data_IF_492936121656
#
_entry.id   IF_492936121656
#
_cell.length_a   1.000
_cell.length_b   1.000
_cell.length_c   1.000
_cell.angle_alpha   90.00
_cell.angle_beta   90.00
_cell.angle_gamma   90.00
#
_symmetry.space_group_name_H-M   'P 1'
#
loop_
_entity.id
_entity.type
_entity.pdbx_description
1 polymer ?
#
# COMPACT_ATOMS: atom_id res chain seq x y z
N UNK A 1 -1.27 2.44 -3.72
CA UNK A 1 -1.12 3.78 -3.65
C UNK A 1 -1.08 4.84 -4.91
N UNK A 2 -1.39 5.92 -4.77
CA UNK A 2 -2.22 7.00 -3.56
C UNK A 2 -3.55 6.47 -4.39
N UNK A 3 -4.26 5.53 -3.98
CA UNK A 3 -5.87 5.01 -3.97
C UNK A 3 -6.53 5.85 -2.30
N UNK A 4 -7.66 5.44 -3.19
CA UNK A 4 -8.43 5.71 -2.04
C UNK A 4 -9.69 4.66 -2.37
N UNK A 5 -10.94 4.69 -1.18
CA UNK A 5 -11.96 3.75 -1.41
C UNK A 5 -12.61 3.96 -2.50
N UNK A 6 -12.60 5.48 -3.26
CA UNK A 6 -12.69 5.25 -4.27
C UNK A 6 -12.59 4.33 -6.00
N UNK A 7 -11.23 4.00 -5.82
CA UNK A 7 -10.77 3.10 -6.85
C UNK A 7 -11.73 1.81 -6.57
N UNK A 8 -12.28 0.98 -5.39
CA UNK A 8 -12.97 0.25 -5.45
C UNK A 8 -14.53 0.41 -5.94
N UNK A 9 -15.01 1.26 -5.86
CA UNK A 9 -16.62 1.90 -6.68
C UNK A 9 -17.09 1.03 -7.55
N UNK A 10 -16.71 0.42 -8.75
CA UNK A 10 -17.23 -0.47 -9.57
C UNK A 10 -17.09 -1.61 -9.02
N UNK A 11 -16.46 -1.99 -7.85
CA UNK A 11 -16.45 -3.51 -7.58
C UNK A 11 -17.92 -3.50 -6.52
N UNK A 12 -17.25 -2.68 -5.98
CA UNK A 12 -18.59 -2.59 -4.56
C UNK A 12 -20.19 -3.13 -5.04
N UNK A 13 -20.91 -2.65 -6.07
CA UNK A 13 -22.20 -2.75 -6.01
C UNK A 13 -22.33 -4.46 -6.11
N UNK A 14 -21.65 -5.45 -7.17
CA UNK A 14 -21.22 -6.47 -7.03
C UNK A 14 -21.15 -7.40 -5.90
N UNK A 15 -20.02 -6.97 -4.76
CA UNK A 15 -19.60 -7.13 -3.63
C UNK A 15 -20.39 -6.90 -2.69
N UNK A 16 -21.72 -6.06 -2.75
CA UNK A 16 -22.53 -6.04 -2.01
C UNK A 16 -24.10 -7.20 -1.98
N UNK A 17 -23.74 -7.67 -3.19
CA UNK A 17 -25.05 -8.65 -3.40
C UNK A 17 -24.37 -10.01 -2.63
N UNK A 18 -23.42 -10.14 -1.88
CA UNK A 18 -22.61 -11.11 -1.42
C UNK A 18 -22.24 -11.02 0.38
N UNK A 19 -22.61 -9.64 0.68
CA UNK A 19 -22.38 -9.12 2.19
C UNK A 19 -22.04 -7.99 2.62
N UNK A 20 -21.87 -7.06 3.66
CA UNK A 20 -21.44 -6.25 3.91
C UNK A 20 -20.21 -5.41 3.45
N UNK A 21 -20.20 -4.88 2.60
CA UNK A 21 -18.92 -4.56 2.06
C UNK A 21 -18.53 -2.76 3.04
N UNK A 22 -17.17 -3.16 3.69
CA UNK A 22 -16.62 -1.74 4.15
C UNK A 22 -15.38 -1.48 3.19
N UNK A 23 -15.39 -0.31 2.93
CA UNK A 23 -13.85 0.21 2.15
C UNK A 23 -13.42 1.53 2.28
N UNK A 24 -12.65 1.44 3.72
CA UNK A 24 -11.85 2.58 4.40
C UNK A 24 -11.10 3.11 3.64
N UNK A 25 -10.63 4.50 3.93
CA UNK A 25 -9.97 5.55 3.75
C UNK A 25 -8.99 5.24 4.65
N UNK A 26 -7.51 4.60 3.95
CA UNK A 26 -6.34 4.61 4.98
C UNK A 26 -6.38 6.24 5.74
N UNK A 27 -5.96 6.44 6.72
CA UNK A 27 -5.05 7.64 6.87
C UNK A 27 -4.03 8.15 6.35
N UNK A 28 -4.07 9.55 6.64
CA UNK A 28 -3.42 10.15 5.67
C UNK A 28 -3.76 10.23 3.90
N UNK A 29 -4.49 8.90 3.79
CA UNK A 29 -5.33 8.90 2.38
C UNK A 29 -6.69 8.96 2.25
N UNK A 30 -6.67 9.81 1.44
CA UNK A 30 -8.64 9.91 0.91
C UNK A 30 -8.99 11.04 1.46
N UNK A 31 -10.37 10.47 1.94
CA UNK A 31 -11.23 11.90 3.21
C UNK A 31 -10.94 11.20 4.23
N UNK A 32 -9.95 10.38 4.93
CA UNK A 32 -9.19 10.18 6.42
C UNK A 32 -8.47 11.00 6.81
N UNK A 33 -8.56 11.30 8.17
CA UNK A 33 -7.66 12.62 8.94
C UNK A 33 -6.13 12.65 8.20
N UNK A 34 -5.47 13.89 7.70
CA UNK A 34 -4.04 13.92 7.94
C UNK A 34 -3.45 13.88 8.80
N UNK A 35 -2.62 13.48 9.23
CA UNK A 35 -1.45 13.30 10.54
C UNK A 35 -0.39 13.26 10.47
N UNK A 36 0.67 13.36 11.47
CA UNK A 36 2.24 12.96 10.59
C UNK A 36 2.11 11.50 10.13
N UNK A 37 2.65 11.97 9.17
CA UNK A 37 3.70 9.97 8.40
C UNK A 37 3.61 8.87 9.48
N UNK A 38 2.54 7.78 9.09
CA UNK A 38 2.40 6.83 10.28
C UNK A 38 3.70 5.44 9.04
N UNK A 39 4.19 4.65 9.99
CA UNK A 39 4.80 3.51 9.72
C UNK A 39 3.72 2.54 9.54
N UNK A 40 4.15 1.50 8.46
CA UNK A 40 3.32 0.03 7.66
C UNK A 40 2.86 -0.11 8.72
N UNK A 41 3.36 -0.55 9.86
CA UNK A 41 2.79 -1.45 11.36
C UNK A 41 1.71 -0.38 12.02
N UNK A 42 1.82 0.95 11.85
CA UNK A 42 0.58 1.87 12.88
C UNK A 42 -0.51 1.84 11.51
N UNK A 43 -0.36 1.61 10.21
CA UNK A 43 -1.50 1.76 9.17
C UNK A 43 -2.03 0.27 9.63
N UNK A 44 -1.84 -1.11 9.73
CA UNK A 44 -2.31 -2.08 9.61
C UNK A 44 -3.09 -2.03 11.46
N UNK A 45 -2.20 -1.71 12.56
CA UNK A 45 -3.15 -1.28 13.51
C UNK A 45 -4.32 -0.47 13.19
N UNK A 46 -4.15 0.53 12.85
CA UNK A 46 -5.39 1.48 12.52
C UNK A 46 -6.76 0.46 11.64
N UNK A 47 -6.22 -0.22 10.92
CA UNK A 47 -6.94 -1.16 10.33
C UNK A 47 -7.84 -2.36 11.06
N UNK A 48 -6.75 -2.79 12.31
CA UNK A 48 -7.30 -3.95 13.23
C UNK A 48 -8.23 -3.36 14.21
N UNK A 49 -8.20 -2.42 14.48
CA UNK A 49 -9.17 -1.09 14.82
C UNK A 49 -10.25 -0.84 15.00
N UNK A 50 -10.10 -0.85 13.11
CA UNK A 50 -11.74 -0.51 12.57
C UNK A 50 -12.36 -1.93 12.56
N UNK A 51 -11.93 -2.88 11.89
CA UNK A 51 -12.24 -4.17 12.23
C UNK A 51 -12.96 -4.94 13.32
N UNK A 52 -12.29 -4.40 14.66
CA UNK A 52 -12.81 -4.70 15.98
C UNK A 52 -14.11 -3.52 16.62
N UNK A 53 -13.68 -2.93 16.28
CA UNK A 53 -14.47 -1.09 16.04
C UNK A 53 -16.04 -1.10 15.99
N UNK A 54 -15.73 -1.72 14.83
CA UNK A 54 -17.14 -2.19 13.62
C UNK A 54 -17.48 -3.51 14.04
N UNK A 55 -17.01 -4.51 14.89
CA UNK A 55 -17.12 -5.66 15.30
C UNK A 55 -17.71 -6.74 14.41
N UNK A 56 -16.47 -6.28 13.57
CA UNK A 56 -16.77 -7.43 12.07
C UNK A 56 -16.12 -8.80 12.68
N UNK A 57 -17.09 -9.94 12.14
CA UNK A 57 -16.21 -11.37 12.34
C UNK A 57 -16.67 -11.75 10.93
N UNK A 58 -15.44 -12.97 10.66
CA UNK A 58 -15.63 -13.53 9.44
C UNK A 58 -14.97 -12.80 8.04
N UNK A 59 -14.33 -11.85 8.14
CA UNK A 59 -13.93 -11.01 7.19
C UNK A 59 -12.93 -11.63 6.57
N UNK A 60 -13.76 -10.99 4.79
CA UNK A 60 -13.10 -11.52 3.54
C UNK A 60 -11.79 -10.45 3.29
N UNK A 61 -10.66 -10.30 3.27
CA UNK A 61 -9.68 -9.00 3.43
C UNK A 61 -9.33 -8.87 1.55
N UNK A 62 -9.68 -7.87 1.15
CA UNK A 62 -9.86 -8.03 -0.33
C UNK A 62 -8.86 -6.80 -0.19
N UNK A 63 -7.87 -7.26 -0.89
CA UNK A 63 -6.21 -6.44 -0.57
C UNK A 63 -5.37 -5.86 -1.64
N UNK A 64 -5.12 -4.87 -1.77
CA UNK A 64 -4.31 -4.21 -3.17
C UNK A 64 -3.19 -3.92 -2.90
N UNK A 65 -1.62 -3.80 -3.29
CA UNK A 65 -0.58 -2.90 -3.33
C UNK A 65 -0.40 -2.62 -1.86
N UNK A 66 -0.43 -1.99 -0.72
CA UNK A 66 -0.09 -1.64 0.28
C UNK A 66 -0.84 -1.86 1.30
N UNK A 67 -2.34 -2.14 0.86
CA UNK A 67 -2.88 -2.86 1.70
C UNK A 67 -3.29 -4.28 1.59
N UNK A 68 -2.08 -5.00 1.16
CA UNK A 68 -1.81 -6.75 1.34
C UNK A 68 -0.98 -6.49 2.49
N UNK A 69 0.23 -6.32 2.90
CA UNK A 69 1.05 -6.16 4.06
C UNK A 69 0.22 -5.89 5.04
N UNK A 70 -0.53 -4.56 5.16
CA UNK A 70 -1.49 -4.12 6.15
C UNK A 70 -2.65 -5.00 6.50
N UNK A 71 -2.93 -5.48 5.86
CA UNK A 71 -4.57 -6.29 5.94
C UNK A 71 -4.00 -8.21 6.55
N UNK A 72 -3.12 -8.24 6.17
CA UNK A 72 -2.42 -9.32 6.73
C UNK A 72 -1.94 -9.52 7.96
N UNK A 73 -0.70 -7.42 8.29
CA UNK A 73 -0.89 -7.56 9.73
C UNK A 73 -1.98 -7.67 10.62
N UNK A 74 -3.04 -6.62 9.90
CA UNK A 74 -4.26 -6.88 11.34
C UNK A 74 -5.00 -8.00 11.11
N UNK A 75 -5.34 -9.21 10.31
CA UNK A 75 -5.58 -10.03 10.49
C UNK A 75 -4.67 -10.90 11.51
N UNK A 76 -3.44 -10.99 11.36
CA UNK A 76 -2.68 -11.50 12.38
C UNK A 76 -2.81 -10.99 13.82
N UNK A 77 -3.17 -10.08 14.33
CA UNK A 77 -3.04 -8.87 15.39
C UNK A 77 -4.62 -10.02 16.02
N UNK A 78 -5.60 -10.20 15.27
CA UNK A 78 -7.34 -10.65 15.46
C UNK A 78 -7.29 -12.10 14.68
N UNK A 79 -6.45 -13.10 14.67
CA UNK A 79 -7.06 -13.68 13.86
C UNK A 79 -8.59 -14.92 13.79
N UNK A 80 -9.17 -14.46 14.74
CA UNK A 80 -10.23 -15.09 15.01
C UNK A 80 -11.29 -14.52 14.13
N UNK A 81 -11.30 -13.31 14.13
CA UNK A 81 -12.12 -12.45 13.06
C UNK A 81 -11.93 -12.53 11.17
N UNK A 82 -10.78 -13.08 11.10
CA UNK A 82 -9.77 -13.31 9.57
C UNK A 82 -10.79 -14.54 8.90
N UNK A 83 -11.51 -14.48 8.16
CA UNK A 83 -12.44 -15.54 7.35
C UNK A 83 -11.27 -15.62 5.98
N UNK A 84 -11.04 -14.76 5.23
CA UNK A 84 -10.34 -15.09 3.86
C UNK A 84 -9.74 -14.06 2.99
N UNK A 85 -9.13 -14.22 2.31
CA UNK A 85 -7.93 -13.09 1.76
C UNK A 85 -8.36 -13.39 0.24
N UNK A 86 -8.19 -12.25 -0.66
CA UNK A 86 -8.50 -12.02 -1.70
C UNK A 86 -7.32 -11.21 -1.93
N UNK A 87 -6.23 -11.15 -2.63
CA UNK A 87 -5.07 -10.16 -2.64
C UNK A 87 -4.11 -10.29 -4.09
N UNK A 88 -3.73 -9.03 -4.80
CA UNK A 88 -2.97 -8.60 -5.95
C UNK A 88 -2.34 -7.28 -5.89
N UNK A 89 -1.37 -7.61 -6.55
CA UNK A 89 -0.29 -6.36 -6.94
C UNK A 89 -0.01 -5.49 -5.57
N UNK A 90 0.81 -6.44 -4.48
CA UNK A 90 1.31 -6.13 -3.58
C UNK A 90 2.60 -7.26 -3.16
N UNK A 91 3.30 -6.46 -1.62
CA UNK A 91 3.86 -7.44 -1.32
C UNK A 91 3.56 -8.12 -0.28
N UNK A 92 3.15 -9.40 -0.23
CA UNK A 92 2.71 -10.67 0.27
C UNK A 92 3.93 -11.21 1.13
N UNK A 93 5.22 -11.28 0.33
CA UNK A 93 6.43 -11.51 0.80
C UNK A 93 7.92 -10.71 0.87
N UNK A 94 8.72 -10.54 1.28
CA UNK A 94 9.82 -10.17 1.63
C UNK A 94 10.44 -10.05 0.17
N UNK A 95 11.26 -9.19 -0.34
CA UNK A 95 11.17 -8.50 -1.60
C UNK A 95 13.38 -9.13 -1.31
N UNK A 96 13.54 -9.87 -2.40
CA UNK A 96 14.99 -9.94 -2.72
C UNK A 96 16.07 -9.08 -2.11
N UNK A 97 16.37 -8.48 -2.87
CA UNK A 97 17.48 -7.30 -2.97
C UNK A 97 16.74 -5.94 -3.94
N UNK A 98 17.13 -5.03 -3.03
CA UNK A 98 17.25 -3.32 -3.93
C UNK A 98 17.76 -3.47 -5.39
N UNK A 99 18.38 -4.45 -5.96
CA UNK A 99 19.21 -4.69 -7.40
C UNK A 99 18.55 -4.89 -8.07
N UNK A 100 16.86 -5.17 -8.13
CA UNK A 100 15.95 -5.87 -9.10
C UNK A 100 15.38 -4.75 -9.30
N UNK A 101 15.34 -3.53 -8.62
CA UNK A 101 15.02 -2.16 -9.09
C UNK A 101 15.76 -1.19 -9.76
N UNK A 102 15.59 -0.70 -11.36
CA UNK A 102 16.08 -0.36 -12.09
C UNK A 102 16.60 1.01 -11.52
N UNK A 103 17.84 1.62 -12.01
CA UNK A 103 18.40 2.86 -11.29
C UNK A 103 17.25 3.61 -11.16
N UNK A 104 16.40 4.04 -12.52
CA UNK A 104 15.88 5.31 -12.68
C UNK A 104 14.42 5.23 -11.76
N UNK A 105 14.19 4.28 -11.50
CA UNK A 105 13.07 3.58 -10.55
C UNK A 105 13.42 3.78 -9.54
N UNK A 106 14.40 3.43 -9.12
CA UNK A 106 14.92 3.80 -7.57
C UNK A 106 15.21 5.45 -7.11
N UNK A 107 15.82 5.79 -8.18
CA UNK A 107 15.76 7.46 -8.15
C UNK A 107 14.83 7.82 -8.25
N UNK A 108 13.69 7.82 -8.83
CA UNK A 108 12.48 8.40 -9.22
C UNK A 108 11.53 8.26 -7.85
N UNK A 109 11.35 7.00 -7.14
CA UNK A 109 10.50 6.46 -6.51
C UNK A 109 10.94 6.23 -4.77
N UNK A 110 11.99 5.83 -4.62
CA UNK A 110 12.45 5.18 -3.10
C UNK A 110 13.57 6.09 -2.73
N UNK A 111 14.57 6.87 -3.55
CA UNK A 111 15.57 7.62 -2.81
C UNK A 111 15.07 8.88 -2.58
N UNK A 112 14.89 9.05 -1.01
CA UNK A 112 14.86 10.33 -0.46
C UNK A 112 15.34 11.73 -0.93
N UNK A 113 16.54 11.50 -1.54
CA UNK A 113 17.39 12.81 -2.47
C UNK A 113 16.73 13.35 -3.19
N UNK A 114 16.45 12.29 -3.96
CA UNK A 114 15.89 12.60 -5.49
C UNK A 114 14.39 12.27 -5.79
N UNK A 115 13.73 11.69 -5.13
CA UNK A 115 12.35 11.10 -5.40
C UNK A 115 11.27 12.60 -4.53
N UNK A 116 11.64 12.68 -3.16
CA UNK A 116 10.79 13.51 -2.76
C UNK A 116 10.54 14.91 -3.54
N UNK A 117 11.17 15.83 -4.01
CA UNK A 117 10.66 16.96 -4.41
C UNK A 117 10.10 16.32 -5.50
N UNK A 118 10.08 15.58 -6.36
CA UNK A 118 9.15 15.18 -6.86
C UNK A 118 7.50 14.91 -6.66
N UNK A 119 7.76 14.51 -5.66
CA UNK A 119 6.43 13.60 -5.13
C UNK A 119 5.71 14.85 -4.24
N UNK A 120 6.61 15.49 -3.07
CA UNK A 120 5.54 16.63 -2.21
C UNK A 120 5.61 18.11 -3.60
N UNK A 121 6.11 18.35 -4.36
CA UNK A 121 5.45 19.88 -5.21
C UNK A 121 4.79 19.48 -6.19
N UNK A 122 5.45 17.99 -7.22
CA UNK A 122 4.72 18.20 -8.48
C UNK A 122 3.81 17.17 -8.26
N UNK A 123 3.44 16.50 -6.95
CA UNK A 123 2.31 15.64 -7.26
C UNK A 123 2.68 14.44 -7.31
N UNK A 124 3.30 13.68 -8.16
CA UNK A 124 4.15 13.11 -8.97
C UNK A 124 3.72 11.64 -8.93
N UNK A 125 2.80 10.75 -8.19
CA UNK A 125 1.95 10.09 -8.23
C UNK A 125 0.56 9.94 -8.48
N UNK A 126 0.29 11.02 -8.39
CA UNK A 126 -1.11 11.40 -9.19
C UNK A 126 -1.40 12.07 -10.23
N UNK A 127 0.26 12.82 -10.33
CA UNK A 127 -0.25 13.67 -11.67
C UNK A 127 0.33 13.06 -12.76
N UNK A 128 1.56 11.99 -12.46
CA UNK A 128 2.01 11.44 -13.68
C UNK A 128 1.88 9.53 -13.79
N UNK A 129 2.03 8.85 -12.57
CA UNK A 129 1.66 7.22 -12.19
C UNK A 129 0.29 7.27 -12.56
N UNK A 130 -0.33 8.17 -11.83
CA UNK A 130 -1.86 8.02 -11.94
C UNK A 130 -3.00 8.22 -12.94
N UNK A 131 -2.60 9.02 -13.31
CA UNK A 131 -3.30 9.90 -14.87
C UNK A 131 -2.89 10.21 -16.14
N UNK A 132 -1.59 10.19 -16.04
CA UNK A 132 -0.81 10.77 -17.45
C UNK A 132 -0.27 9.50 -18.01
N UNK A 133 -1.10 9.20 -18.98
CA UNK A 133 -0.70 8.17 -20.18
C UNK A 133 0.37 7.62 -20.72
N UNK A 134 1.35 8.87 -20.44
CA UNK A 134 3.04 8.75 -21.16
C UNK A 134 4.04 8.69 -20.05
N UNK A 135 3.54 8.76 -18.55
CA UNK A 135 4.22 8.15 -18.03
C UNK A 135 4.58 6.49 -17.48
N UNK A 136 5.58 6.53 -17.68
CA UNK A 136 6.06 4.77 -17.40
C UNK A 136 5.37 4.16 -16.27
N UNK A 137 4.83 3.18 -16.97
CA UNK A 137 4.16 2.22 -15.59
C UNK A 137 2.72 2.70 -15.20
N UNK A 138 2.35 3.89 -15.96
CA UNK A 138 0.89 4.59 -15.64
C UNK A 138 -0.43 3.89 -16.69
N UNK A 139 -1.39 3.90 -15.80
CA UNK A 139 -2.87 3.20 -16.72
C UNK A 139 -3.08 4.39 -17.47
N UNK A 140 -3.34 3.48 -18.54
CA UNK A 140 -3.79 3.61 -20.30
C UNK A 140 -4.86 4.30 -20.31
N UNK A 141 -5.72 3.87 -19.21
CA UNK A 141 -7.30 4.45 -19.26
C UNK A 141 -7.68 5.91 -18.97
N UNK A 142 -8.82 6.52 -20.33
CA UNK A 142 -8.93 7.69 -20.21
C UNK A 142 -9.86 7.83 -18.72
N UNK A 143 -9.68 9.19 -17.89
CA UNK A 143 -9.93 9.50 -16.85
C UNK A 143 -11.01 10.80 -17.25
N UNK A 144 -12.10 10.95 -16.47
CA UNK A 144 -13.25 11.90 -16.68
C UNK A 144 -12.69 13.05 -15.72
N UNK A 145 -12.83 14.55 -16.10
CA UNK A 145 -12.50 15.18 -14.79
C UNK A 145 -12.86 15.29 -13.36
N UNK A 146 -14.34 14.79 -13.20
CA UNK A 146 -14.75 14.35 -11.80
C UNK A 146 -13.84 13.12 -11.66
N UNK A 147 -13.54 12.29 -12.11
CA UNK A 147 -12.38 11.22 -11.41
C UNK A 147 -11.25 11.89 -11.51
N UNK A 148 -10.48 12.36 -12.50
CA UNK A 148 -9.11 12.96 -11.64
C UNK A 148 -9.50 14.17 -10.63
N UNK A 149 -10.55 15.03 -10.66
CA UNK A 149 -11.14 15.83 -9.26
C UNK A 149 -10.71 14.89 -8.04
N UNK A 150 -11.72 13.59 -7.74
CA UNK A 150 -11.78 13.15 -6.94
C UNK A 150 -10.00 12.56 -6.51
N UNK A 151 -9.33 12.38 -7.60
CA UNK A 151 -7.82 11.74 -6.83
C UNK A 151 -7.05 12.95 -7.04
N UNK A 152 -7.57 13.84 -6.93
CA UNK A 152 -6.36 15.00 -6.37
C UNK A 152 -6.61 16.14 -5.30
N UNK A 153 -7.79 15.92 -5.09
CA UNK A 153 -8.76 16.46 -3.73
C UNK A 153 -7.93 16.65 -2.99
N UNK A 154 -7.76 15.08 -2.04
CA UNK A 154 -7.13 14.65 -0.27
C UNK A 154 -5.46 15.21 -1.05
N UNK A 155 -5.08 15.92 -1.81
CA UNK A 155 -3.52 15.97 -2.18
C UNK A 155 -2.89 17.19 -2.38
N UNK A 156 -3.98 18.28 -2.82
CA UNK A 156 -3.74 19.51 -3.01
C UNK A 156 -2.70 20.09 -2.22
N UNK A 157 -2.45 19.55 -1.06
CA UNK A 157 -1.32 20.62 0.13
C UNK A 157 -0.10 19.74 0.21
N UNK A 158 0.94 19.98 -0.29
CA UNK A 158 2.06 19.48 -0.48
C UNK A 158 2.31 18.59 1.24
N UNK A 159 2.04 19.24 2.46
CA UNK A 159 2.13 18.34 3.32
C UNK A 159 1.58 17.09 3.96
N UNK A 160 -0.08 17.01 2.68
CA UNK A 160 -0.98 16.04 2.64
C UNK A 160 -0.05 14.96 1.77
N UNK A 161 1.61 14.88 1.22
CA UNK A 161 1.84 14.14 0.35
C UNK A 161 3.24 13.43 1.24
N UNK A 162 3.52 13.76 2.37
CA UNK A 162 4.62 13.42 3.07
C UNK A 162 4.55 11.98 3.39
N UNK A 163 3.30 11.23 3.62
CA UNK A 163 2.68 9.54 3.76
C UNK A 163 3.37 8.93 2.34
N UNK A 164 2.98 9.87 1.37
CA UNK A 164 3.37 8.88 -0.37
C UNK A 164 4.91 9.05 -0.60
N UNK A 165 5.59 10.41 0.11
CA UNK A 165 6.98 9.82 0.22
C UNK A 165 7.95 9.22 1.05
N UNK A 166 6.86 8.62 2.34
CA UNK A 166 7.43 8.06 2.94
C UNK A 166 7.59 6.36 2.80
N UNK A 167 6.14 5.76 2.34
CA UNK A 167 5.90 4.97 1.70
C UNK A 167 6.83 3.30 1.00
N UNK A 168 7.31 4.65 -0.40
CA UNK A 168 8.17 3.66 -1.23
C UNK A 168 9.35 2.91 -0.30
N UNK A 169 9.85 4.14 0.46
CA UNK A 169 11.11 3.54 1.83
C UNK A 169 10.87 2.39 2.25
N UNK A 170 9.68 2.18 2.75
CA UNK A 170 9.46 0.94 3.55
C UNK A 170 9.02 -0.39 2.35
N UNK A 171 8.94 -0.49 1.01
CA UNK A 171 9.21 -1.59 0.48
C UNK A 171 10.34 -2.83 1.46
N UNK A 172 9.46 -3.80 1.58
CA UNK A 172 10.41 -4.64 2.23
C UNK A 172 11.53 -5.65 1.65
N UNK A 173 12.40 -4.78 1.49
CA UNK A 173 13.49 -5.57 0.76
C UNK A 173 14.16 -6.23 1.58
N UNK A 174 15.03 -7.12 1.72
CA UNK A 174 15.62 -7.84 2.50
C UNK A 174 17.23 -7.59 2.64
N UNK A 175 17.34 -7.35 1.06
CA UNK A 175 19.34 -6.64 0.96
C UNK A 175 18.79 -5.25 0.18
N UNK A 176 19.54 -4.54 1.18
CA UNK A 176 19.64 -3.00 0.25
C UNK A 176 21.14 -2.25 0.28
N UNK A 177 21.66 -3.42 0.17
CA UNK A 177 23.62 -3.55 0.03
C UNK A 177 23.58 -2.57 -1.10
N UNK A 178 24.41 -1.13 -1.24
CA UNK A 178 24.70 -0.48 -2.45
C UNK A 178 23.76 0.36 -2.47
N UNK A 179 22.80 0.54 -2.07
CA UNK A 179 21.51 1.74 -2.19
C UNK A 179 21.23 2.29 -0.82
N UNK A 180 21.91 3.80 -0.76
CA UNK A 180 21.73 3.98 0.42
C UNK A 180 20.00 4.52 1.54
N UNK A 181 19.02 4.15 0.92
CA UNK A 181 17.87 4.49 0.67
C UNK A 181 17.55 4.26 2.29
N UNK A 182 17.90 3.71 3.34
CA UNK A 182 17.37 3.42 4.75
C UNK A 182 18.63 3.55 5.83
N UNK A 183 18.53 4.66 6.63
CA UNK A 183 18.87 5.02 7.62
C UNK A 183 18.27 5.90 8.73
N UNK A 184 17.81 5.59 9.81
CA UNK A 184 16.82 6.52 10.34
C UNK A 184 17.31 8.08 10.51
N UNK A 185 18.60 7.96 10.48
CA UNK A 185 19.68 9.07 10.66
C UNK A 185 19.63 10.24 9.22
N UNK A 186 19.53 9.51 8.25
CA UNK A 186 19.24 10.05 6.90
C UNK A 186 19.40 9.28 5.93
N UNK A 187 19.31 9.70 4.47
CA UNK A 187 19.82 8.78 3.19
C UNK A 187 21.15 8.46 3.31
N UNK A 188 21.41 7.11 3.50
CA UNK A 188 22.89 6.44 3.25
C UNK A 188 23.22 5.52 4.05
N UNK A 189 22.54 5.05 4.97
CA UNK A 189 23.57 4.56 6.36
C UNK A 189 24.73 3.37 5.79
N UNK A 190 26.18 3.30 6.04
CA UNK A 190 26.92 2.40 5.88
C UNK A 190 27.08 1.73 7.36
N UNK A 191 26.62 0.73 7.63
CA UNK A 191 26.19 -0.23 6.85
C UNK A 191 24.67 -0.33 6.47
N UNK A 192 24.15 -0.50 5.30
CA UNK A 192 22.64 -0.85 4.98
C UNK A 192 22.05 -1.14 5.91
N UNK A 193 20.66 -0.64 6.58
CA UNK A 193 19.53 -1.05 6.96
C UNK A 193 18.38 -2.21 6.76
N UNK A 194 18.57 -3.40 7.08
CA UNK A 194 17.10 -3.73 6.50
C UNK A 194 15.57 -3.05 6.72
N UNK A 195 15.06 -3.13 5.44
CA UNK A 195 13.63 -2.36 5.19
C UNK A 195 12.82 -2.22 7.17
N UNK A 196 12.09 -1.38 7.31
CA UNK A 196 11.59 -1.49 8.31
C UNK A 196 10.48 -2.08 8.40
N UNK A 197 9.96 -2.32 7.43
CA UNK A 197 8.57 -3.27 7.49
C UNK A 197 9.28 -4.86 7.11
N UNK A 198 10.40 -4.89 7.28
CA UNK A 198 10.99 -6.38 6.91
C UNK A 198 10.29 -7.49 7.75
N UNK A 199 10.27 -6.97 8.84
CA UNK A 199 10.03 -8.01 10.28
C UNK A 199 8.27 -8.13 9.90
N UNK A 200 7.30 -7.16 9.63
CA UNK A 200 6.18 -7.37 9.40
C UNK A 200 6.11 -8.03 8.71
N UNK A 201 6.80 -7.87 7.24
CA UNK A 201 5.99 -8.87 6.07
C UNK A 201 6.41 -10.08 6.34
N UNK A 202 7.74 -10.20 6.64
CA UNK A 202 8.44 -12.12 7.24
C UNK A 202 7.16 -12.52 8.35
N UNK A 203 6.89 -12.27 9.25
CA UNK A 203 5.82 -12.65 9.61
C UNK A 203 4.67 -12.66 9.11
N UNK A 204 3.87 -12.02 8.34
CA UNK A 204 2.78 -12.07 7.65
C UNK A 204 2.61 -13.38 6.60
N UNK A 205 3.94 -13.34 6.16
CA UNK A 205 4.39 -14.24 5.18
C UNK A 205 4.10 -16.07 6.14
N UNK A 206 4.73 -15.69 7.21
CA UNK A 206 4.82 -17.05 8.25
C UNK A 206 3.23 -17.38 8.74
N UNK A 207 2.75 -16.44 9.01
CA UNK A 207 1.12 -16.60 9.29
C UNK A 207 -0.05 -17.24 8.11
N UNK A 208 0.68 -16.56 7.02
CA UNK A 208 0.03 -17.12 5.52
C UNK A 208 0.15 -18.80 5.55
N UNK A 209 1.48 -19.13 5.62
CA UNK A 209 1.93 -20.35 5.26
C UNK A 209 1.38 -21.38 6.95
N UNK A 210 0.98 -21.14 7.88
CA UNK A 210 0.55 -21.66 9.46
C UNK A 210 -0.77 -21.81 9.32
N UNK A 211 -1.52 -21.02 8.52
CA UNK A 211 -3.06 -21.12 8.53
C UNK A 211 -3.55 -22.51 7.47
N UNK A 212 -4.10 -22.94 8.38
CA UNK A 212 -5.21 -24.50 7.81
C UNK A 212 -5.67 -23.61 6.72
N UNK A 213 -6.32 -24.23 5.20
CA UNK A 213 -6.93 -23.71 4.21
C UNK A 213 -8.52 -23.70 4.40
N UNK A 214 -9.23 -22.83 3.51
CA UNK A 214 -8.81 -22.60 2.42
C UNK A 214 -9.12 -21.06 2.35
N UNK A 215 -7.83 -20.65 2.08
CA UNK A 215 -7.96 -18.87 1.54
C UNK A 215 -6.69 -18.19 0.70
N UNK A 216 -7.30 -19.00 -1.27
CA UNK A 216 -7.04 -18.31 -2.30
C UNK A 216 -8.55 -19.05 -3.08
N UNK A 217 -8.50 -17.84 -3.59
CA UNK A 217 -9.37 -17.55 -4.45
C UNK A 217 -8.58 -17.44 -5.57
N UNK A 218 -8.08 -18.19 -6.66
CA UNK A 218 -7.23 -17.95 -7.59
C UNK A 218 -8.53 -17.65 -8.82
N UNK A 219 -8.29 -16.54 -9.24
CA UNK A 219 -9.29 -16.22 -10.71
C UNK A 219 -9.55 -17.72 -11.60
N UNK A 220 -11.30 -17.96 -11.64
CA UNK A 220 -11.97 -18.73 -12.26
C UNK A 220 -11.38 -18.67 -13.94
N UNK A 221 -11.29 -19.55 -14.48
CA UNK A 221 -10.59 -19.80 -15.79
C UNK A 221 -11.48 -18.98 -16.89
N UNK A 222 -11.01 -18.38 -17.78
CA UNK A 222 -11.63 -18.00 -18.44
C UNK A 222 -12.88 -18.60 -19.44
N UNK A 223 -13.96 -18.02 -19.30
CA UNK A 223 -15.11 -18.77 -20.19
C UNK A 223 -14.84 -18.45 -21.81
#
# INVERSE_FOLDING_TARGET
MPTQAYLWRNMIPTLAEHGRVIVPDMINFGLSDKTEPLTPEAHAENLAELVAGLELENVTFVLQDWGVPFGFAAARMDPERAGAFVFFEGPALPLPSLDIVPDFMFDSLIDPATAYPAIIDDNWFIECFLLDPECVGSNTRDWTDAERAVYRAPLVDPASREQLALMPQHLPFVDTTGHPALDPDGPGGDPAQPSPSIEMVSANAAYMMGSEPPKSVTQAPPR
#
